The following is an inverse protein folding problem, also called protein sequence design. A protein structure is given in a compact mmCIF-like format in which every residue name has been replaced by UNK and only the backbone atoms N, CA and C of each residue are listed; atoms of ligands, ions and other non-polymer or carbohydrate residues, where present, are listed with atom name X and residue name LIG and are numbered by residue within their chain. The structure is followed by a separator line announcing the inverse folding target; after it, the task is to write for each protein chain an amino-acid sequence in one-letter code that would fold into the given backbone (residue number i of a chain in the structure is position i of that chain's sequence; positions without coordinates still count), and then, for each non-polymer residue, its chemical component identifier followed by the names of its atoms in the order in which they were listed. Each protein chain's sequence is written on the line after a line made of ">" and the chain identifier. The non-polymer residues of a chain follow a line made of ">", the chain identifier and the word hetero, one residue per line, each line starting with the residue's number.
data_IF_491456680458
#
_entry.id   IF_491456680458
#
_cell.length_a   1.000
_cell.length_b   1.000
_cell.length_c   1.000
_cell.angle_alpha   90.00
_cell.angle_beta   90.00
_cell.angle_gamma   90.00
#
_symmetry.space_group_name_H-M   'P 1'
#
loop_
_entity.id
_entity.type
_entity.pdbx_description
1 polymer ?
#
# COMPACT_ATOMS: atom_id res chain seq x y z
N UNK A 1 79.47 29.43 27.46
CA UNK A 1 79.17 30.07 25.96
C UNK A 1 78.78 28.29 25.53
N UNK A 2 77.63 28.51 25.22
CA UNK A 2 76.12 28.96 24.83
C UNK A 2 75.25 27.70 25.12
N UNK A 3 74.05 28.26 25.78
CA UNK A 3 73.09 28.83 24.94
C UNK A 3 71.85 27.34 24.49
N UNK A 4 71.65 26.68 25.56
CA UNK A 4 69.59 26.72 25.54
C UNK A 4 69.50 26.46 24.18
N UNK A 5 68.30 25.40 23.45
CA UNK A 5 67.13 25.56 23.94
C UNK A 5 66.37 24.15 24.14
N UNK A 6 65.32 24.22 24.73
CA UNK A 6 64.32 23.46 25.37
C UNK A 6 63.17 23.96 23.91
N UNK A 7 62.54 22.86 23.67
CA UNK A 7 61.09 23.48 22.77
C UNK A 7 60.71 21.92 22.26
N UNK A 8 59.64 21.28 23.03
CA UNK A 8 58.70 21.32 23.26
C UNK A 8 57.87 20.85 22.29
N UNK A 9 56.97 19.97 21.94
CA UNK A 9 55.63 20.13 21.45
C UNK A 9 54.79 20.72 20.48
N UNK A 10 54.56 19.87 19.36
CA UNK A 10 53.41 20.08 18.51
C UNK A 10 53.00 18.44 18.16
N UNK A 11 51.98 18.06 19.28
CA UNK A 11 50.89 18.43 19.25
C UNK A 11 50.24 18.74 17.76
N UNK A 12 49.74 17.95 16.76
CA UNK A 12 48.99 18.26 16.30
C UNK A 12 48.07 17.15 15.94
N UNK A 13 46.92 16.95 16.52
CA UNK A 13 45.98 16.73 16.29
C UNK A 13 45.60 14.97 15.30
N UNK A 14 45.37 14.31 16.05
CA UNK A 14 44.39 12.83 15.69
C UNK A 14 43.04 13.66 14.63
N UNK A 15 43.71 13.81 13.27
CA UNK A 15 42.82 13.63 12.04
C UNK A 15 42.88 11.86 12.39
N UNK A 16 41.94 11.36 13.04
CA UNK A 16 41.20 10.09 12.23
C UNK A 16 41.32 9.86 10.75
N UNK A 17 42.23 9.15 10.27
CA UNK A 17 42.58 9.03 8.80
C UNK A 17 41.16 8.22 8.42
N UNK A 18 40.01 9.38 8.09
CA UNK A 18 38.70 8.73 7.78
C UNK A 18 39.18 7.80 6.07
N UNK A 19 38.69 6.67 6.86
CA UNK A 19 39.07 5.99 5.70
C UNK A 19 38.22 5.53 4.21
N UNK A 20 38.76 5.87 3.67
CA UNK A 20 37.78 5.98 2.09
C UNK A 20 36.24 5.68 2.02
N UNK A 21 36.35 4.37 2.23
CA UNK A 21 35.16 3.53 2.79
C UNK A 21 34.20 4.44 3.71
N UNK A 22 34.61 4.99 4.73
CA UNK A 22 33.71 5.26 5.87
C UNK A 22 32.27 5.95 5.52
N UNK A 23 31.79 5.82 6.29
CA UNK A 23 30.45 6.33 5.96
C UNK A 23 30.39 7.76 6.74
N UNK A 24 30.21 8.89 6.30
CA UNK A 24 30.19 10.57 6.13
C UNK A 24 28.41 10.90 6.77
N UNK A 25 27.91 10.83 7.19
CA UNK A 25 26.89 11.67 7.87
C UNK A 25 26.83 13.44 8.49
N UNK A 26 26.18 13.93 7.18
CA UNK A 26 26.25 15.32 7.49
C UNK A 26 24.40 15.82 7.54
N UNK A 27 24.59 16.43 9.15
CA UNK A 27 22.68 16.47 9.42
C UNK A 27 22.48 18.03 8.98
N UNK A 28 21.40 18.40 8.67
CA UNK A 28 20.74 19.53 8.34
C UNK A 28 21.38 20.80 9.58
N UNK A 29 21.03 22.27 9.29
CA UNK A 29 22.03 23.21 10.60
C UNK A 29 20.72 23.14 11.50
N UNK A 30 19.58 23.09 11.19
CA UNK A 30 19.00 23.33 12.59
C UNK A 30 18.28 22.30 13.51
N UNK A 31 19.47 20.89 12.93
CA UNK A 31 19.12 19.79 13.83
C UNK A 31 19.98 20.03 14.87
N UNK A 32 21.25 21.07 14.83
CA UNK A 32 22.52 20.81 15.94
C UNK A 32 22.80 19.72 16.20
N UNK A 33 22.68 18.52 15.64
CA UNK A 33 23.29 17.23 15.63
C UNK A 33 24.67 17.23 14.75
N UNK A 34 25.96 17.08 15.17
CA UNK A 34 27.48 17.55 15.26
C UNK A 34 27.27 16.14 14.17
N UNK A 35 28.27 16.29 12.43
CA UNK A 35 28.73 15.30 11.85
C UNK A 35 28.97 13.89 12.18
N UNK A 36 28.64 12.79 11.53
CA UNK A 36 29.10 11.64 11.99
C UNK A 36 30.17 11.02 11.34
N UNK A 37 30.83 10.02 12.02
CA UNK A 37 31.96 9.28 10.57
C UNK A 37 31.12 7.59 11.47
N UNK A 38 30.84 7.36 10.90
CA UNK A 38 30.91 5.46 10.71
C UNK A 38 31.77 4.50 10.41
N UNK A 39 32.49 3.62 10.18
CA UNK A 39 33.52 2.98 9.48
C UNK A 39 31.95 2.34 8.63
N UNK A 40 32.90 1.73 7.82
CA UNK A 40 32.14 0.85 6.95
C UNK A 40 32.27 -0.41 7.36
N UNK A 41 32.85 -1.05 8.45
CA UNK A 41 32.72 -2.76 8.89
C UNK A 41 31.83 -2.97 9.56
N UNK A 42 31.14 -0.99 10.62
CA UNK A 42 30.32 -1.40 11.45
C UNK A 42 28.84 -1.53 10.48
N UNK A 43 29.07 -1.16 9.25
CA UNK A 43 27.29 -1.30 8.38
C UNK A 43 27.53 -2.85 8.37
N UNK A 44 26.89 -3.52 8.99
CA UNK A 44 26.00 -4.51 8.65
C UNK A 44 24.63 -3.93 8.31
N UNK A 45 24.46 -4.83 6.92
CA UNK A 45 23.01 -4.63 6.58
C UNK A 45 22.14 -5.37 7.40
N UNK A 46 21.63 -4.47 8.34
CA UNK A 46 21.13 -5.56 9.88
C UNK A 46 19.49 -5.20 10.04
N UNK A 47 18.95 -4.48 9.09
CA UNK A 47 17.77 -4.93 8.74
C UNK A 47 17.40 -5.48 7.46
N UNK A 48 17.45 -7.00 7.34
CA UNK A 48 16.20 -7.21 6.48
C UNK A 48 14.99 -6.61 7.34
N UNK A 49 14.24 -6.15 6.48
CA UNK A 49 12.74 -6.07 7.17
C UNK A 49 12.26 -7.58 7.38
N UNK A 50 12.01 -7.51 8.75
CA UNK A 50 11.42 -9.29 9.31
C UNK A 50 10.82 -9.78 7.84
N UNK A 51 11.48 -10.66 7.70
CA UNK A 51 10.27 -11.46 6.32
C UNK A 51 9.33 -11.51 7.18
N UNK A 52 8.29 -11.08 6.36
CA UNK A 52 6.62 -10.83 7.02
C UNK A 52 6.77 -12.72 7.20
N UNK A 53 6.23 -12.90 8.46
CA UNK A 53 6.30 -14.56 8.54
C UNK A 53 4.45 -14.13 8.61
N UNK A 54 3.80 -14.62 7.46
CA UNK A 54 2.47 -14.77 7.60
C UNK A 54 2.51 -16.00 8.68
N UNK A 55 1.54 -15.44 9.65
CA UNK A 55 1.18 -16.44 10.21
C UNK A 55 0.56 -17.42 9.52
N UNK A 56 0.68 -19.20 10.14
CA UNK A 56 0.43 -20.15 9.12
C UNK A 56 -1.01 -20.74 8.52
N UNK A 57 -1.85 -19.37 8.60
CA UNK A 57 -3.09 -19.86 7.77
C UNK A 57 -1.78 -19.59 6.09
N UNK A 58 -2.25 -20.90 5.79
CA UNK A 58 -1.58 -21.01 4.43
C UNK A 58 -2.20 -20.50 3.23
N UNK A 59 -3.23 -19.72 3.65
CA UNK A 59 -4.40 -19.54 2.92
C UNK A 59 -4.27 -18.28 2.20
N UNK A 60 -4.29 -18.15 0.76
CA UNK A 60 -4.14 -16.88 0.44
C UNK A 60 -5.51 -15.52 0.35
N UNK A 61 -6.87 -16.01 1.28
CA UNK A 61 -8.04 -14.78 1.65
C UNK A 61 -6.96 -14.79 3.11
N UNK A 62 -6.22 -14.75 3.63
CA UNK A 62 -5.82 -14.59 4.85
C UNK A 62 -5.87 -12.82 5.09
N UNK A 63 -5.78 -12.61 4.04
CA UNK A 63 -5.30 -11.18 3.81
C UNK A 63 -6.90 -9.92 3.62
N UNK A 64 -8.41 -10.76 3.77
CA UNK A 64 -9.73 -10.45 3.56
C UNK A 64 -10.06 -10.79 4.75
N UNK A 65 -10.47 -9.65 5.36
CA UNK A 65 -11.31 -9.52 6.35
C UNK A 65 -12.66 -10.73 6.70
N UNK A 66 -13.06 -11.52 5.07
CA UNK A 66 -14.24 -12.02 5.41
C UNK A 66 -13.67 -13.05 4.20
N UNK A 67 -14.10 -14.75 4.09
CA UNK A 67 -14.46 -14.76 3.07
C UNK A 67 -15.04 -14.51 1.90
N UNK A 68 -15.97 -13.86 2.57
CA UNK A 68 -16.84 -13.52 1.26
C UNK A 68 -16.41 -11.78 0.34
N UNK A 69 -15.49 -11.16 1.30
CA UNK A 69 -14.80 -10.00 0.51
C UNK A 69 -13.72 -10.84 -0.53
N UNK A 70 -13.43 -11.68 -0.09
CA UNK A 70 -11.92 -12.75 -1.14
C UNK A 70 -13.29 -13.21 -2.33
N UNK A 71 -14.41 -13.57 -2.50
CA UNK A 71 -15.14 -14.26 -3.23
C UNK A 71 -15.43 -13.29 -4.29
N UNK A 72 -15.98 -11.79 -3.58
CA UNK A 72 -16.42 -10.74 -3.78
C UNK A 72 -15.03 -10.17 -5.32
N UNK A 73 -14.06 -10.06 -4.66
CA UNK A 73 -13.05 -9.69 -4.99
C UNK A 73 -12.49 -10.42 -6.29
N UNK A 74 -11.93 -11.92 -6.33
CA UNK A 74 -12.04 -13.06 -7.05
C UNK A 74 -13.14 -13.06 -8.25
N UNK A 75 -14.34 -12.63 -7.72
CA UNK A 75 -15.71 -12.21 -8.99
C UNK A 75 -15.33 -11.20 -9.61
N UNK A 76 -14.66 -9.52 -9.30
CA UNK A 76 -14.44 -8.61 -9.49
C UNK A 76 -13.12 -8.83 -10.77
N UNK A 77 -11.96 -9.62 -10.18
CA UNK A 77 -10.75 -9.82 -11.19
C UNK A 77 -11.44 -10.59 -12.81
N UNK A 78 -12.00 -11.97 -12.11
CA UNK A 78 -12.69 -12.47 -13.16
C UNK A 78 -13.95 -11.73 -14.11
N UNK A 79 -14.89 -10.77 -13.70
CA UNK A 79 -15.36 -10.23 -14.55
C UNK A 79 -14.57 -8.58 -15.27
N UNK A 80 -13.45 -8.61 -15.02
CA UNK A 80 -12.59 -7.40 -15.35
C UNK A 80 -13.38 -6.17 -14.88
N UNK A 81 -13.89 -5.94 -13.91
CA UNK A 81 -14.74 -4.99 -13.32
C UNK A 81 -13.96 -3.92 -13.41
N UNK A 82 -13.93 -2.86 -13.32
CA UNK A 82 -13.21 -1.48 -13.33
C UNK A 82 -13.89 -0.94 -11.59
N UNK A 83 -13.05 -0.10 -11.07
CA UNK A 83 -13.39 0.80 -10.15
C UNK A 83 -14.26 1.18 -9.97
N UNK A 84 -15.23 1.94 -10.79
CA UNK A 84 -16.73 2.72 -10.49
C UNK A 84 -17.35 1.34 -10.64
N UNK A 85 -17.20 0.14 -11.50
CA UNK A 85 -18.16 -0.72 -11.56
C UNK A 85 -18.39 -1.84 -10.11
N UNK A 86 -17.14 -1.70 -9.18
CA UNK A 86 -16.81 -2.61 -8.07
C UNK A 86 -17.44 -1.63 -6.89
N UNK A 87 -17.20 0.07 -7.32
CA UNK A 87 -17.97 0.80 -6.29
C UNK A 87 -19.34 0.61 -6.17
N UNK A 88 -19.98 0.45 -7.37
CA UNK A 88 -21.51 0.35 -7.31
C UNK A 88 -22.04 -0.36 -6.64
N UNK A 89 -21.33 -1.83 -7.27
CA UNK A 89 -21.42 -2.88 -6.84
C UNK A 89 -21.78 -3.45 -5.27
N UNK A 90 -20.61 -2.63 -4.57
CA UNK A 90 -20.43 -2.44 -3.18
C UNK A 90 -21.62 -1.51 -2.47
N UNK A 91 -21.92 -0.88 -3.27
CA UNK A 91 -22.70 0.22 -2.54
C UNK A 91 -24.66 -0.36 -3.04
N UNK A 92 -24.83 -0.81 -4.15
CA UNK A 92 -25.40 -2.02 -4.18
C UNK A 92 -26.02 -2.68 -2.93
N UNK A 93 -24.91 -4.05 -2.74
CA UNK A 93 -24.82 -4.41 -1.17
C UNK A 93 -25.03 -4.44 -0.40
N UNK A 94 -24.64 -2.82 -0.02
CA UNK A 94 -24.81 -2.60 1.28
C UNK A 94 -26.05 -1.62 1.71
N UNK A 95 -27.23 -1.08 0.08
CA UNK A 95 -28.10 -0.83 0.30
C UNK A 95 -29.02 -1.54 0.26
N UNK A 96 -29.09 -2.93 -0.09
CA UNK A 96 -29.85 -4.01 0.32
C UNK A 96 -29.92 -5.06 1.94
N UNK A 97 -28.99 -4.00 2.32
CA UNK A 97 -28.90 -4.23 4.10
C UNK A 97 -29.70 -3.58 4.59
N UNK A 98 -29.93 -1.90 4.09
CA UNK A 98 -30.30 -0.90 4.95
C UNK A 98 -31.30 -0.04 4.49
N UNK A 99 -31.88 -0.18 3.18
CA UNK A 99 -33.05 -0.10 2.78
C UNK A 99 -34.13 -0.73 2.71
N UNK A 100 -34.09 -2.17 3.03
CA UNK A 100 -35.20 -2.84 3.58
C UNK A 100 -35.53 -2.80 2.34
N UNK A 101 -35.35 -2.90 0.61
CA UNK A 101 -35.73 -3.17 -0.44
C UNK A 101 -35.71 -4.43 -0.46
N UNK A 102 -36.59 -5.44 -0.96
CA UNK A 102 -36.21 -7.26 -1.31
C UNK A 102 -35.48 -6.86 -2.46
N UNK A 103 -34.18 -7.47 -2.31
CA UNK A 103 -33.62 -7.88 -4.00
C UNK A 103 -34.35 -9.16 -3.97
N UNK A 104 -34.90 -8.85 -5.71
CA UNK A 104 -36.00 -10.41 -5.75
C UNK A 104 -35.24 -10.93 -7.02
N UNK A 105 -34.29 -10.60 -7.66
CA UNK A 105 -33.90 -11.18 -8.66
C UNK A 105 -32.66 -12.23 -8.44
N UNK A 106 -33.29 -13.51 -8.44
CA UNK A 106 -32.83 -14.88 -8.28
C UNK A 106 -31.29 -15.53 -9.17
N UNK A 107 -32.32 -15.52 -10.22
CA UNK A 107 -31.10 -15.95 -11.41
C UNK A 107 -31.39 -15.60 -12.80
N UNK A 108 -30.20 -15.67 -13.37
CA UNK A 108 -30.35 -15.09 -15.04
C UNK A 108 -31.12 -14.69 -15.81
N UNK A 109 -32.45 -15.86 -15.76
CA UNK A 109 -33.68 -15.84 -16.17
C UNK A 109 -34.37 -14.69 -15.75
N UNK A 110 -34.45 -14.01 -14.59
CA UNK A 110 -35.44 -13.38 -13.83
C UNK A 110 -34.85 -11.82 -14.51
N UNK A 111 -33.69 -11.88 -14.67
CA UNK A 111 -32.98 -10.56 -15.30
C UNK A 111 -33.63 -9.71 -16.51
N UNK A 112 -32.98 -11.49 -17.64
CA UNK A 112 -33.44 -11.47 -18.84
C UNK A 112 -34.58 -11.05 -19.41
N UNK A 113 -35.88 -11.96 -18.61
CA UNK A 113 -37.33 -11.87 -18.47
C UNK A 113 -37.75 -10.08 -18.30
N UNK A 114 -37.11 -9.52 -17.11
CA UNK A 114 -37.31 -8.09 -16.82
C UNK A 114 -36.86 -7.11 -17.90
N UNK A 115 -35.57 -7.52 -18.40
CA UNK A 115 -34.96 -6.83 -19.20
C UNK A 115 -36.35 -7.06 -20.81
N UNK A 116 -36.47 -8.23 -21.09
CA UNK A 116 -37.59 -8.65 -22.49
C UNK A 116 -38.94 -7.28 -22.07
N UNK A 117 -39.68 -7.88 -20.83
CA UNK A 117 -40.74 -6.59 -20.53
C UNK A 117 -40.78 -5.74 -20.44
N UNK A 118 -39.33 -5.04 -20.02
CA UNK A 118 -38.97 -3.57 -20.20
C UNK A 118 -39.14 -2.75 -21.61
N UNK A 119 -38.28 -4.11 -22.30
CA UNK A 119 -38.32 -3.01 -23.84
C UNK A 119 -39.12 -2.90 -24.36
N UNK A 120 -40.27 -4.38 -24.17
CA UNK A 120 -41.90 -4.18 -25.00
C UNK A 120 -42.43 -3.18 -24.29
N UNK A 121 -42.74 -2.48 -23.22
CA UNK A 121 -43.00 -1.35 -22.51
C UNK A 121 -42.42 0.09 -23.00
N UNK A 122 -40.90 0.35 -23.10
CA UNK A 122 -40.35 1.46 -23.71
C UNK A 122 -40.82 1.32 -24.92
N UNK A 123 -40.93 0.90 -25.81
CA UNK A 123 -41.57 0.39 -27.58
C UNK A 123 -43.08 0.92 -27.53
N UNK A 124 -43.33 0.21 -26.69
CA UNK A 124 -45.43 0.68 -26.50
C UNK A 124 -45.40 2.49 -26.59
N UNK A 125 -44.75 3.08 -25.49
CA UNK A 125 -44.80 3.93 -24.85
C UNK A 125 -44.22 5.60 -25.84
N UNK A 126 -43.44 4.62 -26.38
CA UNK A 126 -42.87 5.75 -28.25
C UNK A 126 -43.63 5.44 -29.09
N UNK A 127 -44.48 4.65 -29.39
CA UNK A 127 -45.77 4.86 -30.07
C UNK A 127 -46.97 5.33 -29.76
N UNK A 128 -47.08 5.73 -28.60
CA UNK A 128 -48.33 6.42 -28.25
C UNK A 128 -47.95 7.75 -28.18
N UNK A 129 -46.79 8.45 -28.51
CA UNK A 129 -46.43 9.42 -28.75
C UNK A 129 -46.72 10.21 -29.91
N UNK A 130 -47.22 9.97 -30.62
CA UNK A 130 -47.54 10.61 -32.35
C UNK A 130 -49.07 10.73 -32.18
#
# INVERSE_FOLDING_TARGET
>A
MNVADNLEANVNDGVAANNIDDIHIEYHPNAAIPPQEIPFTEFARGHRPRAYKPNMSTDPWYLFWSHLDFEFAELALKAALNKEQVNCLLCLMKSIRSVGEVFTLNEYNDLQSTWRATSHRMMASSLQRK
#
